data_IF_071962565514
#
_entry.id   IF_071962565514
#
_cell.length_a   1.000
_cell.length_b   1.000
_cell.length_c   1.000
_cell.angle_alpha   90.00
_cell.angle_beta   90.00
_cell.angle_gamma   90.00
#
_symmetry.space_group_name_H-M   'P 1'
#
loop_
_entity.id
_entity.type
_entity.pdbx_description
1 polymer ?
#
# COMPACT_ATOMS: atom_id res chain seq x y z
N UNK A 1 -2.74 -23.56 -54.38
CA UNK A 1 -3.24 -22.65 -53.42
C UNK A 1 -2.52 -23.00 -52.12
N UNK A 2 -1.71 -22.23 -51.45
CA UNK A 2 -1.24 -22.65 -50.22
C UNK A 2 -2.13 -22.06 -49.08
N UNK A 3 -2.40 -22.76 -48.15
CA UNK A 3 -3.08 -21.66 -47.05
C UNK A 3 -2.09 -21.41 -45.94
N UNK A 4 -2.21 -19.96 -45.34
CA UNK A 4 -1.88 -19.37 -44.73
C UNK A 4 -1.31 -20.10 -43.13
N UNK A 5 -0.13 -20.24 -42.18
CA UNK A 5 -0.08 -20.79 -40.96
C UNK A 5 -1.18 -20.31 -40.07
N UNK A 6 -1.94 -20.78 -39.53
CA UNK A 6 -3.00 -20.52 -38.16
C UNK A 6 -1.65 -20.66 -37.13
N UNK A 7 -1.86 -18.73 -36.75
CA UNK A 7 -0.91 -18.44 -35.64
C UNK A 7 -1.68 -19.18 -34.50
N UNK A 8 -0.96 -19.78 -33.26
CA UNK A 8 -2.29 -20.28 -32.44
C UNK A 8 -2.38 -18.93 -31.13
N UNK A 9 -3.77 -18.98 -30.58
CA UNK A 9 -4.00 -17.38 -29.66
C UNK A 9 -3.24 -17.39 -28.41
N UNK A 10 -2.51 -18.95 -27.80
CA UNK A 10 -1.73 -18.34 -27.05
C UNK A 10 -0.65 -18.18 -26.94
N UNK A 11 0.32 -17.81 -27.92
CA UNK A 11 1.38 -16.60 -28.57
C UNK A 11 1.24 -14.86 -28.28
N UNK A 12 0.07 -14.62 -28.94
CA UNK A 12 -0.03 -13.24 -28.60
C UNK A 12 -0.67 -12.75 -27.72
N UNK A 13 -1.02 -13.40 -26.49
CA UNK A 13 -1.90 -13.40 -24.93
C UNK A 13 -0.32 -12.92 -24.59
N UNK A 14 0.85 -13.49 -24.75
CA UNK A 14 2.24 -13.85 -23.67
C UNK A 14 2.71 -12.15 -24.11
N UNK A 15 2.59 -11.94 -25.42
CA UNK A 15 3.45 -10.79 -25.80
C UNK A 15 2.36 -9.55 -25.39
N UNK A 16 1.36 -9.25 -25.52
CA UNK A 16 0.61 -8.45 -24.94
C UNK A 16 0.56 -8.12 -22.98
N UNK A 17 0.89 -9.12 -22.58
CA UNK A 17 1.23 -8.83 -21.14
C UNK A 17 2.11 -8.43 -20.88
N UNK A 18 3.13 -8.57 -21.71
CA UNK A 18 5.11 -8.05 -21.68
C UNK A 18 5.12 -6.61 -22.28
N UNK A 19 4.45 -6.55 -23.06
CA UNK A 19 3.94 -4.79 -23.47
C UNK A 19 3.23 -4.22 -22.54
N UNK A 20 2.28 -4.31 -21.99
CA UNK A 20 1.35 -3.53 -20.71
C UNK A 20 2.15 -3.49 -19.63
N UNK A 21 3.15 -4.78 -19.15
CA UNK A 21 3.82 -4.41 -17.55
C UNK A 21 4.84 -3.63 -18.56
N UNK A 22 5.64 -3.43 -19.72
CA UNK A 22 6.50 -2.46 -20.04
C UNK A 22 5.73 -1.40 -20.26
N UNK A 23 4.98 -1.11 -20.53
CA UNK A 23 3.93 0.04 -20.93
C UNK A 23 4.11 1.20 -19.74
N UNK A 24 3.16 -0.15 -18.54
CA UNK A 24 3.12 0.61 -17.29
C UNK A 24 4.35 1.05 -16.33
N UNK A 25 5.75 0.19 -16.28
CA UNK A 25 7.11 0.45 -16.24
C UNK A 25 7.58 1.68 -16.81
N UNK A 26 7.22 1.87 -17.85
CA UNK A 26 7.60 2.63 -18.94
C UNK A 26 6.90 3.86 -18.67
N UNK A 27 5.94 4.18 -19.15
CA UNK A 27 4.84 5.18 -18.42
C UNK A 27 5.04 6.19 -17.13
N UNK A 28 5.50 5.20 -16.14
CA UNK A 28 6.03 5.74 -15.02
C UNK A 28 7.18 6.25 -15.04
N UNK A 29 7.99 6.01 -15.81
CA UNK A 29 9.19 6.83 -16.04
C UNK A 29 9.12 8.66 -16.89
N UNK A 30 8.17 8.46 -17.73
CA UNK A 30 7.86 9.51 -18.18
C UNK A 30 7.57 10.74 -17.46
N UNK A 31 6.48 10.44 -16.22
CA UNK A 31 5.50 11.27 -16.12
C UNK A 31 6.50 11.91 -14.36
N UNK A 32 7.62 11.66 -14.32
CA UNK A 32 8.40 12.00 -13.45
C UNK A 32 9.32 13.04 -13.80
N UNK A 33 9.18 13.88 -14.96
CA UNK A 33 10.21 15.02 -15.32
C UNK A 33 9.62 16.09 -15.36
N UNK A 34 8.77 16.58 -14.44
CA UNK A 34 7.65 17.79 -14.11
C UNK A 34 7.88 18.32 -12.85
N UNK A 35 9.09 17.73 -12.22
CA UNK A 35 8.85 18.96 -11.05
C UNK A 35 10.29 18.94 -11.11
N UNK A 36 10.76 20.52 -10.79
CA UNK A 36 12.11 20.86 -10.76
C UNK A 36 12.73 20.25 -9.16
N UNK A 37 13.94 19.39 -9.26
CA UNK A 37 14.96 18.88 -8.58
C UNK A 37 15.17 19.32 -7.41
N UNK A 38 14.20 19.49 -6.36
CA UNK A 38 14.66 19.72 -4.93
C UNK A 38 15.94 19.35 -4.66
N UNK A 39 16.85 20.50 -3.81
CA UNK A 39 18.15 19.52 -3.57
C UNK A 39 18.11 18.53 -2.83
N UNK A 40 19.31 17.44 -3.07
CA UNK A 40 18.88 16.27 -2.39
C UNK A 40 18.92 16.12 -1.25
N UNK A 41 18.59 15.69 -0.39
CA UNK A 41 18.57 15.76 1.01
C UNK A 41 19.51 14.74 1.30
N UNK A 42 20.50 15.66 2.38
CA UNK A 42 21.81 14.65 2.59
C UNK A 42 21.36 13.49 3.23
N UNK A 43 22.05 12.20 2.78
CA UNK A 43 22.53 10.72 3.09
C UNK A 43 22.61 10.79 4.61
N UNK A 44 21.63 9.95 5.14
CA UNK A 44 22.07 10.09 7.06
C UNK A 44 23.10 9.30 6.81
N UNK A 45 23.99 9.49 7.99
CA UNK A 45 24.99 8.70 8.43
C UNK A 45 24.75 7.41 9.02
N UNK A 46 25.12 6.01 8.65
CA UNK A 46 25.12 4.72 9.53
C UNK A 46 24.56 4.83 11.17
N UNK A 47 25.35 6.03 11.70
CA UNK A 47 24.88 5.83 12.98
C UNK A 47 23.40 6.72 13.08
N UNK A 48 22.58 7.73 12.40
CA UNK A 48 21.72 8.18 12.24
C UNK A 48 20.37 6.73 12.30
N UNK A 49 20.97 6.41 11.18
CA UNK A 49 20.07 4.95 10.97
C UNK A 49 19.77 4.30 11.78
N UNK A 50 20.73 3.67 12.54
CA UNK A 50 21.03 3.21 13.64
C UNK A 50 20.13 3.60 15.08
N UNK A 51 20.52 4.91 15.23
CA UNK A 51 19.56 5.36 16.00
C UNK A 51 18.07 5.93 15.72
N UNK A 52 17.99 5.96 14.66
CA UNK A 52 16.07 6.02 14.39
C UNK A 52 15.74 4.35 14.53
N UNK A 53 16.30 3.65 14.14
CA UNK A 53 16.34 2.08 14.47
C UNK A 53 15.64 1.45 15.86
N UNK A 54 16.57 2.26 16.41
CA UNK A 54 16.84 1.75 18.01
C UNK A 54 15.51 2.45 18.85
N UNK A 55 15.65 3.86 18.12
CA UNK A 55 14.35 4.53 19.01
C UNK A 55 12.78 4.11 18.16
N UNK A 56 12.87 3.50 16.97
CA UNK A 56 11.63 2.57 16.39
C UNK A 56 11.38 1.71 17.13
N UNK A 57 12.14 0.84 17.82
CA UNK A 57 12.48 -0.47 18.00
C UNK A 57 11.79 -0.42 19.38
N UNK A 58 12.48 0.61 20.24
CA UNK A 58 11.95 1.54 21.52
C UNK A 58 10.48 2.21 22.06
N UNK A 59 10.10 2.60 20.38
CA UNK A 59 8.80 3.07 20.10
C UNK A 59 7.94 2.05 20.55
N UNK A 60 8.43 0.76 19.43
CA UNK A 60 7.24 -0.43 19.57
C UNK A 60 7.31 -1.07 20.43
N UNK A 61 8.20 -0.91 21.45
CA UNK A 61 8.32 -2.01 23.01
C UNK A 61 7.87 -1.26 23.70
N UNK A 62 7.56 0.30 23.72
CA UNK A 62 7.18 1.06 24.74
C UNK A 62 5.75 1.16 24.55
N UNK A 63 5.01 1.20 23.07
CA UNK A 63 3.66 1.38 22.82
C UNK A 63 3.00 0.32 23.11
N UNK A 64 3.75 -0.45 23.94
CA UNK A 64 2.79 -1.95 24.65
C UNK A 64 1.77 -1.78 25.63
N UNK A 65 1.52 0.00 25.95
CA UNK A 65 0.23 0.26 26.77
C UNK A 65 -0.67 0.20 25.50
N UNK A 66 -0.59 0.14 23.97
CA UNK A 66 -1.29 -0.24 22.54
C UNK A 66 -0.80 -0.44 21.76
N UNK A 67 -0.30 -1.59 21.40
CA UNK A 67 0.73 -2.27 20.55
C UNK A 67 0.37 -2.49 18.69
N UNK A 68 1.34 -1.66 18.28
CA UNK A 68 1.39 -1.86 16.97
C UNK A 68 1.16 -3.90 16.55
N UNK A 69 0.29 -3.80 15.63
CA UNK A 69 -0.35 -5.29 15.48
C UNK A 69 1.12 -5.86 15.19
N UNK A 70 0.67 -7.30 15.71
CA UNK A 70 1.55 -8.65 14.92
C UNK A 70 1.62 -8.90 13.62
N UNK A 71 2.27 -8.75 13.16
CA UNK A 71 2.08 -9.09 11.45
C UNK A 71 3.44 -9.18 10.86
N UNK A 72 3.59 -9.10 9.36
CA UNK A 72 4.62 -9.25 8.65
C UNK A 72 5.21 -7.50 8.80
N UNK A 73 6.15 -7.51 9.02
CA UNK A 73 6.95 -6.31 9.39
C UNK A 73 7.61 -5.93 8.07
N UNK A 74 7.32 -4.73 7.51
CA UNK A 74 7.70 -4.30 6.14
C UNK A 74 8.39 -2.88 6.32
N UNK A 75 10.08 -2.87 6.20
CA UNK A 75 10.40 -1.65 6.46
C UNK A 75 10.28 -0.83 5.13
N UNK A 76 10.81 1.05 5.20
CA UNK A 76 10.62 1.51 4.06
C UNK A 76 12.06 1.77 3.76
N UNK A 77 13.05 1.61 2.94
CA UNK A 77 13.88 1.73 2.42
C UNK A 77 14.41 3.59 1.75
N UNK A 78 14.78 4.12 2.26
CA UNK A 78 15.15 5.00 1.37
C UNK A 78 16.69 5.64 1.54
N UNK A 79 16.87 6.69 0.86
CA UNK A 79 18.09 7.77 1.42
C UNK A 79 18.22 8.44 2.76
N UNK A 80 16.69 8.23 3.87
CA UNK A 80 17.09 8.22 4.92
C UNK A 80 15.14 7.30 5.61
N UNK A 81 15.77 6.68 6.57
CA UNK A 81 14.26 6.09 6.95
C UNK A 81 13.33 6.85 7.58
N UNK A 82 12.19 6.70 6.77
CA UNK A 82 11.02 8.17 7.32
C UNK A 82 10.13 7.39 7.80
N UNK A 83 9.63 5.48 7.26
CA UNK A 83 8.09 4.86 7.75
C UNK A 83 8.78 3.58 7.76
N UNK A 84 8.20 3.79 9.58
CA UNK A 84 8.08 1.88 10.17
C UNK A 84 6.92 1.16 10.03
N UNK A 85 6.22 0.37 9.18
CA UNK A 85 4.96 -0.05 8.56
C UNK A 85 4.81 -1.70 9.12
N UNK A 86 3.62 -1.63 9.90
CA UNK A 86 3.27 -3.29 10.66
C UNK A 86 2.20 -3.12 9.83
N UNK A 87 2.12 -4.13 9.26
CA UNK A 87 0.76 -4.46 8.60
C UNK A 87 0.38 -6.57 9.15
N UNK A 88 -0.55 -6.68 9.37
CA UNK A 88 -1.27 -7.65 9.56
C UNK A 88 -2.44 -7.75 9.02
N UNK A 89 -2.23 -8.47 7.85
CA UNK A 89 -3.86 -9.12 7.10
C UNK A 89 -4.38 -10.28 7.89
N UNK A 90 -5.98 -10.24 8.75
CA UNK A 90 -6.19 -11.44 8.66
C UNK A 90 -7.74 -11.73 8.02
N UNK A 91 -8.31 -12.60 7.93
CA UNK A 91 -9.14 -13.17 6.88
C UNK A 91 -10.62 -12.21 6.97
N UNK A 92 -10.73 -10.84 8.05
CA UNK A 92 -11.77 -10.14 7.94
C UNK A 92 -11.35 -8.75 8.00
N UNK A 93 -9.72 -8.85 8.41
CA UNK A 93 -9.75 -7.18 8.62
C UNK A 93 -7.93 -7.00 8.59
N UNK A 94 -7.85 -6.00 8.51
CA UNK A 94 -6.23 -5.50 8.04
C UNK A 94 -6.00 -4.67 9.51
N UNK A 95 -5.22 -4.74 10.26
CA UNK A 95 -4.28 -3.80 11.07
C UNK A 95 -3.36 -2.80 10.45
N UNK A 96 -2.88 -2.07 10.72
CA UNK A 96 -1.48 -1.40 10.30
C UNK A 96 -0.99 -0.14 11.01
N UNK A 97 0.23 -0.06 11.23
CA UNK A 97 0.20 0.60 12.26
C UNK A 97 2.41 1.50 11.18
N UNK A 98 2.04 2.84 11.63
CA UNK A 98 2.63 3.28 10.86
C UNK A 98 3.65 4.50 11.63
N UNK A 99 4.61 4.56 11.68
CA UNK A 99 6.04 5.66 12.38
C UNK A 99 6.47 6.68 11.50
N UNK A 100 5.84 7.86 11.61
CA UNK A 100 6.83 8.70 10.81
C UNK A 100 7.91 9.62 11.25
N UNK A 101 8.55 10.23 10.77
CA UNK A 101 10.09 10.90 10.51
C UNK A 101 10.19 11.90 11.77
N UNK A 102 8.72 12.67 11.87
CA UNK A 102 8.40 13.75 12.94
C UNK A 102 7.88 12.94 13.98
N UNK A 103 8.21 11.66 14.37
CA UNK A 103 7.79 10.89 15.30
C UNK A 103 6.28 11.16 15.87
N UNK A 104 5.48 11.34 14.72
CA UNK A 104 4.22 10.98 14.84
C UNK A 104 3.75 9.52 14.23
N UNK A 105 2.70 9.09 15.10
CA UNK A 105 2.55 7.57 14.95
C UNK A 105 0.80 7.42 14.65
N UNK A 106 0.24 6.26 13.88
CA UNK A 106 -0.53 6.01 13.26
C UNK A 106 -0.73 4.79 13.04
N UNK A 107 -2.32 4.65 14.04
CA UNK A 107 -2.45 2.69 14.01
C UNK A 107 -3.73 2.78 12.98
N UNK A 108 -3.79 2.30 12.22
CA UNK A 108 -4.88 1.74 11.79
C UNK A 108 -5.69 0.30 11.58
N UNK A 109 -6.94 -0.02 11.91
CA UNK A 109 -7.71 -1.56 12.21
C UNK A 109 -9.07 -0.84 11.13
N UNK A 110 -8.98 -1.99 10.01
CA UNK A 110 -10.37 -1.99 9.33
C UNK A 110 -10.85 -3.84 9.02
N UNK A 111 -12.44 -3.71 9.53
CA UNK A 111 -13.03 -4.91 9.21
C UNK A 111 -13.32 -4.79 7.56
N UNK A 112 -13.46 -6.05 6.80
CA UNK A 112 -14.16 -6.29 5.60
C UNK A 112 -15.41 -7.38 6.11
N UNK A 113 -16.33 -7.05 4.56
CA UNK A 113 -17.14 -8.33 4.71
C UNK A 113 -17.46 -8.34 2.98
N UNK A 114 -17.07 -9.64 2.72
CA UNK A 114 -17.48 -9.32 0.80
C UNK A 114 -16.80 -8.53 -0.14
N UNK A 115 -15.89 -8.21 0.14
CA UNK A 115 -14.58 -6.82 -0.11
C UNK A 115 -14.99 -5.35 0.12
N UNK A 116 -15.77 -5.19 1.30
CA UNK A 116 -16.58 -4.31 1.36
C UNK A 116 -16.13 -3.62 2.97
N UNK A 117 -15.40 -2.61 3.26
CA UNK A 117 -15.42 -2.02 4.76
C UNK A 117 -17.09 -2.04 5.47
N UNK A 118 -16.70 -2.75 6.98
CA UNK A 118 -18.43 -2.87 7.56
C UNK A 118 -17.82 -1.88 9.06
N UNK A 119 -16.34 -1.85 9.42
CA UNK A 119 -15.72 -1.10 10.65
C UNK A 119 -14.45 -0.98 9.97
N UNK A 120 -14.04 0.73 10.75
CA UNK A 120 -12.59 1.04 10.59
C UNK A 120 -12.44 1.90 11.89
N UNK A 121 -10.95 1.42 12.24
CA UNK A 121 -10.40 2.41 13.45
C UNK A 121 -9.16 3.07 13.16
N UNK A 122 -9.01 4.74 13.38
CA UNK A 122 -7.80 5.34 13.31
C UNK A 122 -7.39 6.10 14.02
N UNK A 123 -6.10 5.81 14.92
CA UNK A 123 -5.81 6.22 16.02
C UNK A 123 -4.64 6.95 15.39
N UNK A 124 -4.18 8.58 15.45
CA UNK A 124 -2.93 9.48 15.63
C UNK A 124 -2.46 9.89 16.18
N UNK A 125 -1.16 9.39 16.85
CA UNK A 125 -0.56 10.39 18.23
C UNK A 125 0.79 10.99 17.78
N UNK A 126 0.69 12.36 18.05
CA UNK A 126 1.32 13.33 18.13
C UNK A 126 2.41 13.41 19.50
N UNK A 127 3.45 13.57 19.47
CA UNK A 127 4.50 13.63 20.73
C UNK A 127 4.05 14.37 21.46
N UNK A 128 3.74 14.40 22.91
CA UNK A 128 3.42 15.80 23.84
C UNK A 128 2.05 16.39 22.94
N UNK A 129 0.90 15.76 22.54
CA UNK A 129 -0.25 15.95 22.10
C UNK A 129 -1.07 14.74 22.47
N UNK A 130 -2.35 14.60 22.71
CA UNK A 130 -3.62 14.19 22.98
C UNK A 130 -3.44 13.03 21.49
N UNK A 131 -4.07 11.55 21.51
CA UNK A 131 -4.00 11.35 20.38
C UNK A 131 -5.14 11.68 19.61
N UNK A 132 -5.43 11.27 18.65
CA UNK A 132 -6.42 12.09 17.59
C UNK A 132 -7.65 10.58 17.51
N UNK A 133 -8.53 10.19 17.52
CA UNK A 133 -9.02 8.49 17.65
C UNK A 133 -10.43 8.86 16.46
N UNK A 134 -10.07 8.00 15.53
CA UNK A 134 -11.81 7.76 14.49
C UNK A 134 -12.16 6.75 14.69
N UNK A 135 -13.65 6.07 14.74
CA UNK A 135 -14.19 5.31 14.41
C UNK A 135 -15.37 5.13 13.63
N UNK A 136 -15.31 4.46 12.70
CA UNK A 136 -16.50 4.44 11.21
C UNK A 136 -17.37 2.96 11.62
N UNK A 137 -18.83 3.30 11.35
CA UNK A 137 -19.72 1.83 11.39
C UNK A 137 -20.39 2.05 10.15
N UNK A 138 -20.11 0.71 9.03
CA UNK A 138 -20.66 0.85 8.17
C UNK A 138 -22.34 0.51 8.48
N UNK A 139 -23.39 1.21 8.21
CA UNK A 139 -24.84 0.30 8.19
C UNK A 139 -25.81 1.23 7.21
N UNK A 140 -26.60 0.50 6.39
CA UNK A 140 -27.69 1.15 5.74
C UNK A 140 -27.47 2.45 4.84
N UNK A 141 -25.95 1.77 3.85
CA UNK A 141 -25.69 2.62 3.05
C UNK A 141 -25.31 3.89 3.58
N UNK A 142 -25.17 4.45 4.80
CA UNK A 142 -24.42 5.29 5.70
C UNK A 142 -22.88 4.85 6.35
N UNK A 143 -22.36 5.78 6.67
CA UNK A 143 -21.16 5.64 7.55
C UNK A 143 -20.99 6.49 8.60
N UNK A 144 -21.48 5.91 9.93
CA UNK A 144 -21.10 6.89 10.79
C UNK A 144 -20.08 6.50 11.57
N UNK A 145 -19.65 7.98 11.28
CA UNK A 145 -17.85 8.02 11.84
C UNK A 145 -17.84 9.13 13.72
N UNK A 146 -17.52 8.47 14.53
CA UNK A 146 -17.38 8.67 16.21
C UNK A 146 -15.68 9.63 16.65
N UNK A 147 -15.92 10.20 17.11
CA UNK A 147 -14.19 10.91 17.26
C UNK A 147 -14.24 12.03 18.23
N UNK A 148 -13.35 13.04 18.06
CA UNK A 148 -13.49 14.58 17.80
C UNK A 148 -14.49 15.53 17.72
N UNK A 149 -14.94 14.61 16.75
CA UNK A 149 -16.74 15.26 16.32
C UNK A 149 -17.32 14.20 14.95
N UNK A 150 -18.23 13.85 15.49
CA UNK A 150 -19.57 13.17 15.34
C UNK A 150 -19.90 13.23 13.78
N UNK A 151 -19.75 12.67 12.71
CA UNK A 151 -20.57 12.80 11.64
C UNK A 151 -20.80 11.66 10.97
N UNK A 152 -21.76 11.71 9.89
CA UNK A 152 -22.17 10.66 9.40
C UNK A 152 -22.18 11.17 7.65
N UNK A 153 -21.74 9.79 6.85
CA UNK A 153 -21.20 10.01 4.93
C UNK A 153 -22.31 9.35 4.84
N UNK A 154 -22.48 9.48 3.27
CA UNK A 154 -23.09 8.97 2.45
C UNK A 154 -21.49 7.82 1.89
N UNK A 155 -22.31 6.17 2.07
CA UNK A 155 -21.59 5.08 0.93
C UNK A 155 -21.20 5.88 -0.69
N UNK A 156 -20.18 5.61 -0.94
CA UNK A 156 -20.58 5.90 -2.25
C UNK A 156 -20.45 4.70 -3.48
N UNK A 157 -21.77 4.87 -4.37
CA UNK A 157 -22.25 3.85 -5.08
C UNK A 157 -20.95 3.25 -5.64
N UNK A 158 -19.86 3.70 -6.27
CA UNK A 158 -19.08 3.60 -7.18
C UNK A 158 -17.91 2.63 -5.94
N UNK A 159 -17.20 1.51 -6.34
CA UNK A 159 -16.23 0.70 -5.55
C UNK A 159 -15.79 1.90 -4.25
N UNK A 160 -15.67 1.64 -3.32
CA UNK A 160 -14.85 2.17 -2.19
C UNK A 160 -14.16 1.03 -1.37
N UNK A 161 -13.07 1.92 -0.28
CA UNK A 161 -12.67 1.17 0.61
C UNK A 161 -12.41 2.37 1.73
N UNK A 162 -11.67 1.84 2.96
CA UNK A 162 -11.11 2.70 3.75
C UNK A 162 -9.75 2.84 3.94
N UNK A 163 -8.48 3.62 3.98
CA UNK A 163 -7.49 3.44 4.30
C UNK A 163 -6.88 4.80 4.88
N UNK A 164 -5.98 5.07 5.86
CA UNK A 164 -5.58 5.85 6.30
C UNK A 164 -4.54 6.27 5.90
N UNK A 165 -4.13 7.58 6.08
CA UNK A 165 -2.82 8.33 5.38
C UNK A 165 -1.03 7.34 5.76
N UNK A 166 -0.85 6.95 4.26
CA UNK A 166 0.54 6.00 4.18
C UNK A 166 -0.07 4.99 4.75
N UNK A 167 -1.04 4.06 4.90
CA UNK A 167 -1.20 3.10 4.93
C UNK A 167 -2.17 2.07 4.45
N UNK A 168 -2.15 2.43 2.76
CA UNK A 168 -2.97 2.01 2.08
C UNK A 168 -2.59 0.51 1.50
N UNK A 169 -2.23 -0.29 2.56
CA UNK A 169 -2.69 -1.77 2.60
C UNK A 169 -3.80 -2.22 3.16
N UNK A 170 -4.25 -0.92 4.01
CA UNK A 170 -5.44 -1.54 4.07
C UNK A 170 -6.61 -2.24 3.10
N UNK A 171 -6.46 -1.33 1.99
CA UNK A 171 -6.88 -1.96 0.71
C UNK A 171 -6.75 -2.92 0.26
N UNK A 172 -6.05 -4.24 0.78
CA UNK A 172 -5.33 -5.09 0.42
C UNK A 172 -6.53 -6.16 0.13
N UNK A 173 -7.64 -6.42 0.78
CA UNK A 173 -8.78 -7.30 0.76
C UNK A 173 -9.34 -7.13 -0.48
N UNK A 174 -9.44 -5.68 -0.90
CA UNK A 174 -10.07 -5.18 -1.92
C UNK A 174 -9.47 -5.40 -3.31
N UNK A 175 -8.01 -4.82 -3.39
CA UNK A 175 -7.04 -4.92 -4.71
C UNK A 175 -6.70 -6.28 -4.81
N UNK A 176 -6.85 -7.42 -4.06
CA UNK A 176 -6.42 -9.12 -4.03
C UNK A 176 -7.30 -9.62 -5.00
N UNK A 177 -8.70 -9.13 -4.67
CA UNK A 177 -10.04 -9.59 -5.78
C UNK A 177 -10.22 -9.23 -6.78
N UNK A 178 -9.36 -7.86 -7.51
CA UNK A 178 -9.35 -7.14 -8.49
C UNK A 178 -9.17 -7.63 -9.83
N UNK A 179 -9.91 -8.00 -10.54
CA UNK A 179 -9.71 -8.68 -11.76
C UNK A 179 -8.49 -8.38 -12.49
N UNK A 180 -7.10 -8.89 -13.17
CA UNK A 180 -6.71 -8.27 -14.47
C UNK A 180 -7.11 -7.41 -15.31
N UNK A 181 -6.44 -5.79 -15.19
CA UNK A 181 -7.49 -5.13 -16.26
C UNK A 181 -5.89 -3.91 -16.69
N UNK A 182 -6.01 -4.03 -17.92
CA UNK A 182 -5.28 -2.16 -18.68
C UNK A 182 -6.05 -1.36 -17.84
N UNK A 183 -7.16 -1.04 -18.11
CA UNK A 183 -7.80 0.00 -17.99
C UNK A 183 -8.18 0.22 -16.42
N UNK A 184 -7.73 1.30 -15.87
CA UNK A 184 -7.85 2.37 -15.00
C UNK A 184 -8.98 1.74 -14.62
N UNK A 185 -9.37 1.11 -13.03
CA UNK A 185 -10.84 1.36 -11.97
C UNK A 185 -10.58 1.88 -10.68
N UNK A 186 -11.50 3.17 -11.25
CA UNK A 186 -11.73 4.49 -10.03
C UNK A 186 -12.23 3.38 -8.30
N UNK A 187 -11.38 4.09 -7.47
CA UNK A 187 -11.42 3.13 -6.36
C UNK A 187 -11.51 4.46 -5.31
N UNK A 188 -12.85 4.63 -4.79
CA UNK A 188 -13.06 5.87 -3.64
C UNK A 188 -12.64 5.58 -2.27
N UNK A 189 -11.80 6.24 -1.68
CA UNK A 189 -11.26 5.86 -0.25
C UNK A 189 -11.43 6.82 0.40
N UNK A 190 -11.97 6.64 1.65
CA UNK A 190 -12.05 7.43 2.68
C UNK A 190 -11.12 7.20 3.68
N UNK A 191 -10.32 8.63 3.91
CA UNK A 191 -9.28 8.86 4.72
C UNK A 191 -9.49 8.62 6.40
N UNK A 192 -9.62 8.47 7.12
CA UNK A 192 -10.21 8.06 8.49
C UNK A 192 -9.61 9.22 9.01
N UNK A 193 -8.69 9.78 9.20
CA UNK A 193 -7.88 10.86 9.95
C UNK A 193 -8.67 11.81 9.98
N UNK A 194 -8.23 12.38 8.52
CA UNK A 194 -8.49 13.64 8.07
C UNK A 194 -10.33 13.52 7.44
N UNK A 195 -11.04 12.63 7.44
CA UNK A 195 -12.07 12.94 7.46
C UNK A 195 -12.30 13.34 5.66
N UNK A 196 -11.83 12.85 4.95
CA UNK A 196 -11.77 13.40 3.51
C UNK A 196 -11.50 11.65 2.54
N UNK A 197 -12.53 12.40 1.24
CA UNK A 197 -12.39 11.32 0.27
C UNK A 197 -10.75 11.69 -0.60
N UNK A 198 -10.46 10.01 -1.29
CA UNK A 198 -9.79 9.99 -2.13
C UNK A 198 -10.01 9.70 -3.02
N UNK A 199 -9.51 9.37 -4.37
CA UNK A 199 -9.65 8.94 -5.42
C UNK A 199 -8.28 8.02 -6.24
N UNK A 200 -8.54 7.42 -6.08
CA UNK A 200 -7.75 5.81 -6.65
C UNK A 200 -7.89 5.86 -8.27
N UNK A 201 -6.87 5.66 -9.09
CA UNK A 201 -6.60 4.60 -10.06
C UNK A 201 -5.95 3.68 -10.28
N UNK A 202 -6.53 2.47 -10.26
CA UNK A 202 -5.87 1.19 -10.33
C UNK A 202 -6.07 0.29 -10.89
N UNK A 203 -4.63 -0.30 -11.26
CA UNK A 203 -4.51 -1.13 -12.63
C UNK A 203 -3.96 -1.92 -12.03
N UNK A 204 -4.70 -3.63 -12.46
CA UNK A 204 -4.12 -4.99 -12.28
C UNK A 204 -3.48 -5.84 -13.26
N UNK A 205 -2.52 -5.86 -13.02
CA UNK A 205 -1.25 -7.37 -14.00
C UNK A 205 -1.31 -8.66 -13.40
N UNK A 206 -1.30 -9.65 -13.41
CA UNK A 206 -1.22 -11.29 -13.26
C UNK A 206 0.34 -11.48 -13.79
N UNK A 207 1.38 -12.34 -13.16
CA UNK A 207 2.69 -12.64 -13.94
C UNK A 207 2.68 -13.95 -13.06
N UNK A 208 2.06 -15.51 -13.00
CA UNK A 208 2.25 -16.32 -12.83
C UNK A 208 1.71 -16.03 -11.91
N UNK A 209 2.02 -16.77 -10.65
CA UNK A 209 1.31 -16.61 -9.23
C UNK A 209 1.61 -15.14 -8.47
N UNK A 210 2.27 -14.10 -9.27
CA UNK A 210 2.16 -12.96 -8.50
C UNK A 210 1.22 -12.06 -9.34
N UNK A 211 0.48 -11.27 -8.28
CA UNK A 211 -0.33 -9.95 -8.66
C UNK A 211 0.30 -8.79 -8.95
N UNK A 212 -0.01 -8.11 -9.57
CA UNK A 212 0.97 -6.59 -9.71
C UNK A 212 0.02 -5.18 -9.55
N UNK A 213 -0.07 -4.75 -8.72
CA UNK A 213 -1.52 -3.63 -8.48
C UNK A 213 -0.69 -2.59 -8.76
N UNK A 214 -1.23 -1.55 -9.96
CA UNK A 214 -0.45 -0.28 -10.07
C UNK A 214 -1.74 0.78 -9.11
N UNK A 215 -1.29 1.77 -8.25
CA UNK A 215 -2.10 2.28 -7.53
C UNK A 215 -1.39 4.00 -7.58
N UNK A 216 -2.81 4.68 -8.27
CA UNK A 216 -2.31 6.10 -8.80
C UNK A 216 -3.20 7.11 -7.54
N UNK A 217 -2.63 7.68 -7.16
CA UNK A 217 -3.75 9.08 -6.70
C UNK A 217 -3.44 10.48 -7.44
N UNK A 218 -3.98 11.44 -7.21
CA UNK A 218 -3.75 12.42 -7.63
C UNK A 218 -2.30 13.49 -6.92
N UNK A 219 -2.36 13.18 -6.15
CA UNK A 219 -1.51 13.89 -5.02
C UNK A 219 -0.46 12.66 -5.01
N UNK A 220 -0.32 11.75 -5.14
CA UNK A 220 0.96 11.03 -4.49
C UNK A 220 1.78 10.38 -5.90
N UNK A 221 3.01 10.07 -5.69
CA UNK A 221 3.57 9.00 -6.63
C UNK A 221 3.21 7.81 -6.65
N UNK A 222 3.19 7.29 -7.92
CA UNK A 222 2.46 5.91 -8.71
C UNK A 222 3.25 4.63 -8.05
N UNK A 223 2.27 3.56 -7.01
CA UNK A 223 2.59 2.57 -5.84
C UNK A 223 2.53 1.52 -6.69
N UNK A 224 3.32 0.59 -6.79
CA UNK A 224 3.22 -0.95 -7.07
C UNK A 224 3.11 -1.66 -5.77
N UNK A 225 1.76 -2.26 -5.62
CA UNK A 225 1.94 -3.59 -4.80
C UNK A 225 1.68 -4.56 -5.53
N UNK A 226 2.87 -5.20 -4.98
CA UNK A 226 3.08 -6.83 -5.36
C UNK A 226 2.31 -7.71 -4.46
N UNK A 227 1.90 -9.16 -5.10
CA UNK A 227 0.93 -9.60 -4.12
C UNK A 227 1.14 -11.28 -4.70
N UNK A 228 1.67 -12.05 -4.00
CA UNK A 228 2.25 -13.12 -3.84
C UNK A 228 1.20 -14.40 -3.12
N UNK A 229 0.54 -15.07 -3.43
CA UNK A 229 -0.77 -15.96 -2.92
C UNK A 229 -1.64 -14.87 -1.81
N UNK A 230 -2.29 -13.93 -2.51
CA UNK A 230 -2.88 -13.11 -1.61
C UNK A 230 -2.49 -12.18 -0.64
N UNK A 231 -1.12 -12.31 -0.35
CA UNK A 231 -0.64 -11.56 0.68
C UNK A 231 0.64 -10.48 0.38
N UNK A 232 0.61 -9.39 0.00
CA UNK A 232 1.68 -7.83 -0.11
C UNK A 232 2.79 -8.05 0.69
N UNK A 233 3.85 -8.62 -0.33
CA UNK A 233 5.25 -8.88 -0.34
C UNK A 233 6.10 -7.99 -0.39
N UNK A 234 5.74 -6.94 -1.53
CA UNK A 234 6.25 -5.80 -1.44
C UNK A 234 5.54 -4.49 -2.19
N UNK A 235 5.68 -3.42 -1.40
CA UNK A 235 5.17 -2.03 -1.87
C UNK A 235 6.32 -1.21 -2.80
N UNK A 236 6.34 -0.77 -3.66
CA UNK A 236 7.19 0.19 -4.20
C UNK A 236 6.13 1.54 -5.08
N UNK A 237 7.46 2.59 -4.15
CA UNK A 237 7.08 4.06 -4.73
C UNK A 237 7.89 4.12 -5.77
N UNK A 238 6.99 4.72 -6.91
CA UNK A 238 8.16 4.60 -8.17
C UNK A 238 9.30 5.57 -8.60
N UNK A 239 8.18 6.88 -8.39
CA UNK A 239 8.88 8.22 -8.63
C UNK A 239 9.73 8.57 -7.35
N UNK A 240 9.87 8.01 -6.29
CA UNK A 240 11.18 7.97 -5.33
C UNK A 240 11.78 7.02 -4.65
N UNK A 241 11.89 5.71 -5.75
CA UNK A 241 12.24 4.76 -5.18
C UNK A 241 12.81 4.15 -4.28
N UNK A 242 11.46 4.18 -3.23
CA UNK A 242 10.98 3.70 -2.02
C UNK A 242 10.83 2.26 -2.29
N UNK A 243 11.00 1.49 -1.41
CA UNK A 243 10.25 0.02 -1.17
C UNK A 243 10.37 -0.08 -0.04
N UNK A 244 9.33 -0.72 0.42
CA UNK A 244 8.79 -1.35 1.34
C UNK A 244 8.48 -2.93 1.43
N UNK A 245 9.31 -4.05 1.99
CA UNK A 245 9.70 -4.77 1.68
C UNK A 245 10.09 -5.70 3.58
N UNK A 246 9.18 -7.02 3.32
CA UNK A 246 10.07 -8.11 4.57
C UNK A 246 11.70 -7.52 4.96
N UNK A 247 11.92 -8.12 6.34
CA UNK A 247 13.08 -7.87 7.01
C UNK A 247 14.01 -9.20 6.76
N UNK A 248 15.44 -8.95 5.88
CA UNK A 248 15.98 -10.14 5.43
C UNK A 248 15.67 -11.27 6.37
N UNK A 249 15.79 -11.29 7.62
CA UNK A 249 15.75 -12.31 9.20
C UNK A 249 14.44 -13.26 8.33
N UNK A 250 13.32 -12.87 7.97
CA UNK A 250 12.27 -13.43 8.02
C UNK A 250 12.01 -14.40 7.16
N UNK A 251 11.16 -15.42 6.87
CA UNK A 251 10.77 -16.41 6.09
C UNK A 251 10.14 -15.18 5.05
N UNK A 252 9.10 -13.92 5.49
CA UNK A 252 8.50 -13.34 4.66
C UNK A 252 9.36 -13.22 3.09
N UNK A 253 10.94 -12.48 3.76
CA UNK A 253 11.53 -12.47 2.89
C UNK A 253 12.02 -13.29 1.61
N UNK A 254 12.21 -14.12 1.71
CA UNK A 254 12.67 -15.16 0.75
C UNK A 254 11.37 -15.62 -0.05
N UNK A 255 10.41 -15.48 0.32
CA UNK A 255 9.12 -15.11 -0.75
C UNK A 255 9.02 -14.04 -1.51
N UNK A 256 9.47 -12.80 -1.17
CA UNK A 256 10.01 -11.36 -1.44
C UNK A 256 10.79 -11.60 -2.84
N UNK A 257 11.99 -12.46 -2.63
CA UNK A 257 13.39 -12.66 -3.27
C UNK A 257 12.56 -13.60 -4.61
N UNK A 258 11.53 -14.39 -4.15
CA UNK A 258 11.32 -15.45 -4.86
C UNK A 258 10.66 -14.74 -6.34
N UNK A 259 9.72 -13.70 -5.73
CA UNK A 259 9.09 -12.90 -6.22
C UNK A 259 9.31 -11.58 -7.15
N UNK A 260 10.78 -11.22 -6.86
CA UNK A 260 11.54 -10.48 -7.44
C UNK A 260 12.33 -11.23 -8.85
N UNK A 261 12.77 -12.28 -8.34
CA UNK A 261 13.28 -13.13 -9.40
C UNK A 261 11.50 -13.99 -10.52
N UNK A 262 11.48 -14.12 -10.36
CA UNK A 262 9.84 -14.56 -10.98
C UNK A 262 9.23 -12.98 -12.08
N UNK A 263 9.54 -11.85 -11.30
CA UNK A 263 9.61 -10.68 -12.21
C UNK A 263 10.42 -9.81 -13.14
N UNK A 264 11.82 -10.70 -13.10
CA UNK A 264 12.50 -10.57 -13.86
C UNK A 264 13.53 -9.73 -13.17
N UNK A 265 13.29 -9.44 -12.03
CA UNK A 265 14.25 -8.62 -11.38
C UNK A 265 15.52 -9.23 -10.58
N UNK A 266 16.87 -8.20 -10.66
CA UNK A 266 17.69 -9.03 -9.93
C UNK A 266 17.83 -8.54 -8.67
N UNK A 267 17.95 -9.20 -7.38
CA UNK A 267 17.94 -9.25 -5.68
C UNK A 267 18.49 -7.61 -5.02
#
# INVERSE_FOLDING_TARGET
MSRPPRVPPAAIARGLARLALAAMLAATSAAAQQNAPEPPAATPTPGQVRAFHDRAAQIIAGASRGSLPAGDTLVTWHNQPILWHTAAVFADSVKNGLVRRDSMVGVAEIHWRNSAPVRFRARWTEPGKRAVVRRGTVARGRIVVTGSRDTTLVVPASAWGAADVGMDDQLLPLLVTMPPSAEPLRLIVLRPYTLSWDTLAVTSARRGEVQVISVRSGSQPNRLFVIFEGKLIWLRDVAQQNERRPLESTAAYRVFVRARQAMGQQP
#
